data_IF_641280023910
#
_entry.id   IF_641280023910
#
_cell.length_a   1.000
_cell.length_b   1.000
_cell.length_c   1.000
_cell.angle_alpha   90.00
_cell.angle_beta   90.00
_cell.angle_gamma   90.00
#
_symmetry.space_group_name_H-M   'P 1'
#
loop_
_entity.id
_entity.type
_entity.pdbx_description
1 polymer ?
#
# COMPACT_ATOMS: atom_id res chain seq x y z
N UNK A 1 -4.86 5.67 27.64
CA UNK A 1 -3.38 6.26 27.25
C UNK A 1 -2.53 5.25 26.62
N UNK A 2 -3.15 4.59 25.22
CA UNK A 2 -2.38 3.99 24.21
C UNK A 2 -2.62 4.34 23.02
N UNK A 3 -3.58 5.35 23.09
CA UNK A 3 -4.59 6.02 21.80
C UNK A 3 -3.39 7.14 21.11
N UNK A 4 -2.23 7.76 22.04
CA UNK A 4 -1.49 9.20 22.24
C UNK A 4 -0.62 9.19 21.94
N UNK A 5 0.39 8.81 21.56
CA UNK A 5 1.57 8.90 20.78
C UNK A 5 2.24 7.98 19.25
N UNK A 6 0.86 8.37 18.63
CA UNK A 6 1.20 8.52 17.05
C UNK A 6 1.57 10.04 16.41
N UNK A 7 2.68 10.59 16.68
CA UNK A 7 2.57 11.79 15.87
C UNK A 7 2.50 11.67 14.36
N UNK A 8 1.12 12.12 13.92
CA UNK A 8 1.26 12.12 12.38
C UNK A 8 1.87 13.59 11.95
N UNK A 9 2.94 13.41 11.11
CA UNK A 9 4.03 14.33 10.43
C UNK A 9 3.46 14.28 9.21
N UNK A 10 2.97 15.66 8.86
CA UNK A 10 2.78 15.70 7.27
C UNK A 10 3.66 16.49 6.62
N UNK A 11 4.38 16.11 5.12
CA UNK A 11 5.34 16.40 4.48
C UNK A 11 4.86 16.92 3.30
N UNK A 12 4.63 18.34 2.43
CA UNK A 12 4.23 18.76 1.51
C UNK A 12 5.03 18.96 0.79
N UNK A 13 5.33 18.04 -0.38
CA UNK A 13 6.38 18.30 -1.22
C UNK A 13 6.05 18.96 -2.86
N UNK A 14 5.71 20.55 -3.12
CA UNK A 14 5.25 21.33 -3.60
C UNK A 14 6.92 21.31 -4.86
N UNK A 15 6.50 20.32 -5.69
CA UNK A 15 7.48 20.37 -7.18
C UNK A 15 6.57 20.39 -8.22
N UNK A 16 7.23 21.16 -9.25
CA UNK A 16 6.88 21.48 -10.64
C UNK A 16 7.32 19.70 -11.04
N UNK A 17 7.28 18.89 -10.69
CA UNK A 17 7.14 17.39 -11.57
C UNK A 17 6.53 17.44 -12.89
N UNK A 18 7.31 18.18 -13.84
CA UNK A 18 7.36 18.23 -15.22
C UNK A 18 6.56 16.54 -15.26
N UNK A 19 5.53 15.79 -15.50
CA UNK A 19 5.34 14.60 -16.14
C UNK A 19 6.50 14.62 -17.29
N UNK A 20 7.14 13.41 -17.39
CA UNK A 20 7.86 13.09 -18.13
C UNK A 20 7.64 13.89 -19.49
N UNK A 21 8.18 14.39 -20.20
CA UNK A 21 7.78 14.88 -21.71
C UNK A 21 7.92 14.14 -22.53
N UNK A 22 7.45 12.61 -22.18
CA UNK A 22 7.86 11.71 -23.30
C UNK A 22 7.56 11.89 -25.14
N UNK A 23 8.39 13.03 -25.32
CA UNK A 23 8.86 12.39 -26.46
C UNK A 23 9.22 11.19 -27.01
N UNK A 24 8.44 10.59 -28.27
CA UNK A 24 8.85 9.58 -28.82
C UNK A 24 10.63 9.68 -28.98
N UNK A 25 11.16 8.57 -28.22
CA UNK A 25 12.91 7.97 -27.81
C UNK A 25 13.03 8.52 -27.18
N UNK A 26 12.52 9.30 -25.39
CA UNK A 26 13.84 9.51 -24.57
C UNK A 26 13.81 8.22 -23.81
N UNK A 27 14.43 7.55 -22.78
CA UNK A 27 14.88 6.71 -21.90
C UNK A 27 13.76 7.15 -20.92
N UNK A 28 13.28 5.73 -20.34
CA UNK A 28 12.07 6.02 -19.02
C UNK A 28 13.23 6.69 -18.25
N UNK A 29 12.53 8.05 -17.05
CA UNK A 29 13.29 7.94 -16.03
C UNK A 29 13.31 7.42 -15.25
N UNK A 30 14.43 7.31 -13.92
CA UNK A 30 14.31 6.55 -13.24
C UNK A 30 13.62 7.33 -11.62
N UNK A 31 13.18 5.69 -11.29
CA UNK A 31 12.09 6.06 -10.11
C UNK A 31 12.31 7.22 -9.15
N UNK A 32 13.81 7.84 -8.65
CA UNK A 32 14.31 8.49 -7.56
C UNK A 32 13.77 9.76 -8.33
N UNK A 33 13.72 9.99 -9.67
CA UNK A 33 13.27 11.74 -10.30
C UNK A 33 11.78 11.69 -9.86
N UNK A 34 10.84 10.34 -9.76
CA UNK A 34 9.58 11.03 -9.82
C UNK A 34 9.24 11.16 -8.18
N UNK A 35 7.92 12.08 -8.40
CA UNK A 35 7.37 12.70 -6.66
C UNK A 35 7.12 11.28 -5.51
N UNK A 36 6.95 10.03 -5.76
CA UNK A 36 6.86 9.19 -5.30
C UNK A 36 8.64 8.92 -4.88
N UNK A 37 9.63 8.66 -5.70
CA UNK A 37 10.77 8.43 -5.37
C UNK A 37 11.28 9.02 -4.46
N UNK A 38 11.58 10.89 -5.12
CA UNK A 38 11.60 11.93 -3.74
C UNK A 38 11.25 11.89 -2.54
N UNK A 39 9.65 11.32 -2.30
CA UNK A 39 9.29 11.14 -0.95
C UNK A 39 9.70 10.13 -0.27
N UNK A 40 10.20 8.85 -1.19
CA UNK A 40 10.92 7.72 -0.60
C UNK A 40 12.31 8.04 0.15
N UNK A 41 13.00 8.74 -0.67
CA UNK A 41 14.46 9.54 -0.45
C UNK A 41 14.38 9.93 0.96
N UNK A 42 13.24 11.09 0.72
CA UNK A 42 13.65 11.53 2.30
C UNK A 42 12.89 11.30 2.97
N UNK A 43 12.04 10.10 2.85
CA UNK A 43 11.63 9.22 4.27
C UNK A 43 12.56 8.59 4.83
N UNK A 44 13.33 8.09 3.78
CA UNK A 44 14.84 6.83 4.29
C UNK A 44 16.09 7.69 5.09
N UNK A 45 16.16 8.93 4.65
CA UNK A 45 16.80 9.88 4.97
C UNK A 45 16.58 10.13 6.32
N UNK A 46 15.47 10.49 6.25
CA UNK A 46 15.13 11.24 7.92
C UNK A 46 14.84 10.07 8.98
N UNK A 47 14.39 9.21 8.35
CA UNK A 47 14.18 7.77 9.43
C UNK A 47 15.65 7.28 9.55
N UNK A 48 17.17 7.42 8.90
CA UNK A 48 17.99 7.12 9.65
C UNK A 48 18.18 7.58 10.55
N UNK A 49 18.76 6.45 11.87
CA UNK A 49 19.24 6.46 13.21
C UNK A 49 17.92 6.95 13.84
N UNK A 50 16.49 7.45 13.10
CA UNK A 50 15.56 7.45 14.37
C UNK A 50 15.15 6.28 14.58
N UNK A 51 14.69 5.44 13.05
CA UNK A 51 13.74 4.14 13.56
C UNK A 51 14.08 3.18 12.62
N UNK A 52 14.42 2.28 13.18
CA UNK A 52 14.88 0.37 12.69
C UNK A 52 13.93 0.32 11.50
N UNK A 53 12.86 0.58 11.65
CA UNK A 53 12.07 -0.18 10.07
C UNK A 53 11.25 0.96 9.86
N UNK A 54 10.93 1.62 8.55
CA UNK A 54 9.80 1.99 7.33
C UNK A 54 8.80 1.56 6.91
N UNK A 55 8.21 1.54 6.73
CA UNK A 55 6.88 0.72 5.73
C UNK A 55 6.50 1.96 4.71
N UNK A 56 6.66 1.44 3.35
CA UNK A 56 6.54 2.13 2.02
C UNK A 56 5.07 1.65 1.20
N UNK A 57 4.26 2.23 1.97
CA UNK A 57 3.16 2.01 1.79
C UNK A 57 2.26 3.41 0.73
N UNK A 58 1.44 3.15 -0.60
CA UNK A 58 0.90 4.02 -0.92
C UNK A 58 -0.89 4.40 -0.17
N UNK A 59 -1.27 5.21 -0.69
CA UNK A 59 -2.76 5.78 0.69
C UNK A 59 -3.82 5.09 0.35
N UNK A 60 -3.91 4.19 -0.53
CA UNK A 60 -4.80 2.75 -0.68
C UNK A 60 -4.36 1.78 -0.39
N UNK A 61 -3.32 1.31 0.22
CA UNK A 61 -2.98 0.15 0.45
C UNK A 61 -2.61 0.39 2.41
N UNK A 62 -3.48 -0.88 2.41
CA UNK A 62 -3.79 -1.03 4.38
C UNK A 62 -3.22 -2.18 4.15
N UNK A 63 -2.04 -2.40 5.70
CA UNK A 63 -1.41 -3.37 6.05
C UNK A 63 -2.40 -4.20 7.29
N UNK A 64 -2.62 -5.49 6.65
CA UNK A 64 -3.56 -6.54 7.54
C UNK A 64 -2.91 -7.45 7.88
N UNK A 65 -2.18 -7.52 9.51
CA UNK A 65 -1.92 -8.81 10.50
C UNK A 65 -2.71 -9.97 10.58
N UNK A 66 -2.70 -11.41 10.06
CA UNK A 66 -3.45 -12.45 9.86
C UNK A 66 -3.13 -13.07 11.02
N UNK A 67 -4.01 -14.26 11.40
CA UNK A 67 -3.74 -15.14 12.12
C UNK A 67 -3.68 -15.10 13.69
N UNK A 68 -4.19 -13.47 14.03
CA UNK A 68 -4.23 -13.08 15.52
C UNK A 68 -5.24 -13.98 16.41
N UNK A 69 -4.90 -13.63 17.49
CA UNK A 69 -5.64 -13.85 18.46
C UNK A 69 -7.17 -13.45 18.50
N UNK A 70 -8.05 -13.78 19.04
CA UNK A 70 -9.25 -12.87 19.00
C UNK A 70 -9.19 -11.96 20.44
N UNK A 71 -9.60 -10.91 20.18
CA UNK A 71 -9.54 -9.43 21.36
C UNK A 71 -8.29 -9.27 20.86
N UNK A 72 -6.99 -9.46 20.89
CA UNK A 72 -5.77 -9.26 20.98
C UNK A 72 -5.47 -7.88 19.71
N UNK A 73 -5.00 -6.67 19.84
CA UNK A 73 -4.70 -5.70 18.85
C UNK A 73 -3.47 -6.43 17.87
N UNK A 74 -3.36 -6.44 17.00
CA UNK A 74 -2.13 -6.31 16.09
C UNK A 74 -1.15 -5.44 16.83
N UNK A 75 -0.02 -6.09 16.74
CA UNK A 75 1.70 -5.58 17.16
C UNK A 75 2.21 -5.20 16.14
N UNK A 76 2.79 -4.68 15.47
CA UNK A 76 3.33 -4.38 14.03
C UNK A 76 5.20 -4.92 14.64
N UNK A 77 5.57 -4.24 15.80
CA UNK A 77 6.55 -4.42 16.42
C UNK A 77 6.79 -5.70 16.68
N UNK A 78 5.98 -6.41 17.37
CA UNK A 78 6.43 -7.47 17.71
C UNK A 78 6.30 -8.76 16.53
N UNK A 79 5.41 -8.36 15.70
CA UNK A 79 5.29 -8.79 14.49
C UNK A 79 6.75 -9.00 13.41
N UNK A 80 7.38 -7.68 13.64
CA UNK A 80 8.97 -7.49 12.60
C UNK A 80 10.02 -8.17 13.57
N UNK A 81 9.83 -8.70 14.71
CA UNK A 81 10.80 -8.86 15.50
C UNK A 81 11.77 -10.93 14.60
N UNK A 82 10.57 -11.08 13.99
CA UNK A 82 10.81 -12.69 13.38
C UNK A 82 11.57 -12.33 11.69
N UNK A 83 11.52 -10.87 11.58
CA UNK A 83 12.58 -10.52 10.25
C UNK A 83 13.33 -9.53 10.28
N UNK A 84 13.80 -9.08 11.75
CA UNK A 84 15.19 -8.86 12.10
C UNK A 84 16.27 -9.14 11.45
N UNK A 85 16.54 -10.71 11.25
CA UNK A 85 17.78 -11.30 10.59
C UNK A 85 17.96 -10.35 8.82
N UNK A 86 16.53 -10.15 8.67
CA UNK A 86 16.51 -9.66 7.06
C UNK A 86 16.40 -7.93 6.58
N UNK A 87 17.24 -7.87 5.87
CA UNK A 87 17.02 -6.12 5.54
C UNK A 87 15.49 -5.51 5.32
N UNK A 88 14.57 -6.56 4.54
CA UNK A 88 13.49 -6.27 4.43
C UNK A 88 12.44 -7.09 4.48
N UNK A 89 11.28 -6.91 4.66
CA UNK A 89 10.04 -7.45 4.54
C UNK A 89 9.32 -7.09 3.05
N UNK A 90 9.00 -7.93 2.19
CA UNK A 90 8.14 -7.59 1.27
C UNK A 90 6.30 -8.08 1.36
N UNK A 91 6.05 -7.62 1.61
CA UNK A 91 4.04 -8.20 1.88
C UNK A 91 3.52 -7.98 0.70
N UNK A 92 3.18 -8.75 0.14
CA UNK A 92 1.90 -9.00 -0.93
C UNK A 92 1.17 -8.20 -1.34
N UNK A 93 0.40 -7.45 -2.10
CA UNK A 93 -0.55 -7.05 -2.76
C UNK A 93 -1.55 -7.91 -2.39
N UNK A 94 -2.64 -7.61 -1.56
CA UNK A 94 -3.98 -8.84 -1.67
C UNK A 94 -4.90 -7.40 -2.36
N UNK A 95 -5.62 -7.54 -3.43
CA UNK A 95 -6.16 -6.75 -4.38
C UNK A 95 -7.76 -6.88 -4.31
N UNK A 96 -8.36 -5.41 -4.25
CA UNK A 96 -9.91 -5.16 -4.03
C UNK A 96 -10.47 -5.07 -5.32
N UNK A 97 -11.54 -5.61 -5.78
CA UNK A 97 -12.99 -4.99 -6.70
C UNK A 97 -13.41 -3.93 -6.20
N UNK A 98 -13.82 -2.72 -7.16
CA UNK A 98 -14.47 -2.07 -6.31
C UNK A 98 -16.32 -2.51 -6.06
N UNK A 99 -16.37 -3.79 -6.34
CA UNK A 99 -17.91 -4.39 -5.90
C UNK A 99 -18.69 -3.91 -6.85
N UNK A 100 -18.48 -3.57 -8.48
CA UNK A 100 -19.43 -2.98 -9.17
C UNK A 100 -19.83 -1.22 -8.75
N UNK A 101 -19.49 -0.79 -7.78
CA UNK A 101 -20.45 1.07 -7.51
C UNK A 101 -19.21 1.81 -8.90
N UNK A 102 -20.74 2.61 -8.93
CA UNK A 102 -20.65 3.26 -10.32
C UNK A 102 -19.93 4.89 -8.65
N UNK A 103 -19.96 5.13 -7.85
CA UNK A 103 -19.86 5.75 -7.30
C UNK A 103 -18.84 5.50 -5.69
N UNK A 104 -17.95 5.83 -4.96
CA UNK A 104 -17.04 5.64 -4.35
C UNK A 104 -18.25 5.92 -3.15
N UNK A 105 -18.23 4.58 -2.14
CA UNK A 105 -18.76 4.93 -1.10
C UNK A 105 -17.81 5.46 0.53
N UNK A 106 -18.42 5.95 1.42
CA UNK A 106 -17.59 6.66 1.90
C UNK A 106 -16.65 5.78 3.21
N UNK A 107 -16.88 4.48 3.56
CA UNK A 107 -16.16 3.62 4.45
C UNK A 107 -14.96 2.58 3.18
N UNK A 108 -14.00 2.44 3.10
CA UNK A 108 -13.35 1.56 2.41
C UNK A 108 -13.57 0.48 2.98
N UNK A 109 -13.39 -0.42 4.46
CA UNK A 109 -13.49 -1.52 5.26
C UNK A 109 -14.98 -2.00 5.00
N UNK A 110 -15.59 -1.41 4.84
CA UNK A 110 -17.50 -2.44 4.99
C UNK A 110 -17.79 -2.45 3.93
N UNK A 111 -17.44 -1.68 2.40
CA UNK A 111 -18.12 -1.46 1.25
C UNK A 111 -17.34 -2.09 0.04
N UNK A 112 -15.74 -2.41 0.32
CA UNK A 112 -14.81 -3.43 -0.52
C UNK A 112 -13.94 -4.75 -0.01
N UNK A 113 -15.24 -5.60 -0.08
CA UNK A 113 -15.01 -6.75 0.16
C UNK A 113 -14.68 -7.72 -0.68
N UNK A 114 -15.27 -7.66 -2.03
CA UNK A 114 -14.72 -8.21 -3.16
C UNK A 114 -13.24 -8.33 -3.32
N UNK A 115 -12.44 -9.12 -3.62
CA UNK A 115 -11.24 -9.63 -3.77
C UNK A 115 -10.38 -11.19 -4.49
N UNK A 116 -9.59 -10.46 -4.88
CA UNK A 116 -8.98 -11.32 -6.41
C UNK A 116 -8.42 -12.51 -5.55
N UNK A 117 -8.81 -13.65 -6.46
CA UNK A 117 -8.16 -14.66 -5.86
C UNK A 117 -6.67 -14.78 -5.70
N UNK A 118 -6.15 -15.32 -4.46
CA UNK A 118 -4.69 -15.45 -4.00
C UNK A 118 -3.69 -16.03 -4.99
N UNK A 119 -4.02 -16.25 -5.96
CA UNK A 119 -2.77 -16.62 -6.81
C UNK A 119 -2.93 -15.77 -7.73
N UNK A 120 -4.08 -14.59 -8.39
CA UNK A 120 -3.81 -13.94 -8.64
C UNK A 120 -3.04 -13.55 -9.37
N UNK A 121 -2.03 -12.70 -10.40
CA UNK A 121 -1.26 -12.39 -10.66
C UNK A 121 -0.91 -10.91 -10.20
N UNK A 122 -1.49 -10.27 -10.21
CA UNK A 122 -1.80 -8.89 -9.30
C UNK A 122 -1.21 -9.02 -8.15
N UNK A 123 -1.51 -10.04 -7.00
CA UNK A 123 -1.17 -10.05 -6.07
C UNK A 123 0.63 -10.33 -5.89
N UNK A 124 0.99 -10.60 -6.58
CA UNK A 124 2.37 -11.18 -6.72
C UNK A 124 3.36 -9.90 -6.75
N UNK A 125 2.63 -8.73 -6.98
CA UNK A 125 3.29 -7.30 -6.27
C UNK A 125 3.58 -7.01 -4.67
N UNK A 126 4.55 -6.79 -4.52
CA UNK A 126 5.27 -6.48 -2.90
C UNK A 126 5.41 -4.68 -2.62
N UNK A 127 4.93 -4.36 -1.75
CA UNK A 127 5.57 -3.44 -1.13
C UNK A 127 6.58 -3.49 0.05
N UNK A 128 7.53 -2.81 0.35
CA UNK A 128 8.53 -3.32 1.38
C UNK A 128 8.32 -2.29 3.06
N UNK A 129 8.58 -3.41 3.97
CA UNK A 129 8.99 -2.36 5.18
C UNK A 129 10.37 -2.70 5.38
N UNK A 130 10.96 -2.05 5.44
CA UNK A 130 12.38 -2.01 5.44
C UNK A 130 13.32 -1.79 6.63
N UNK A 131 14.34 -2.17 6.96
CA UNK A 131 15.64 -1.85 8.24
C UNK A 131 16.25 -0.67 7.61
N UNK A 132 16.09 -0.09 8.18
CA UNK A 132 16.59 1.73 7.44
C UNK A 132 18.23 1.37 6.98
N UNK A 133 18.76 1.32 8.74
CA UNK A 133 20.07 0.77 8.44
C UNK A 133 20.84 -0.48 7.63
N UNK A 134 19.88 -1.03 6.79
CA UNK A 134 20.45 -1.80 5.84
C UNK A 134 20.08 -1.56 4.06
N UNK A 135 19.21 -0.32 4.14
CA UNK A 135 18.85 0.27 2.76
C UNK A 135 20.05 0.67 2.45
N UNK A 136 20.72 0.73 0.89
CA UNK A 136 21.87 1.26 0.05
C UNK A 136 21.26 2.39 -0.84
N UNK A 137 20.14 2.43 -1.63
CA UNK A 137 19.86 3.35 -2.28
C UNK A 137 18.06 2.51 -2.45
N UNK A 138 17.40 3.86 -3.08
CA UNK A 138 15.92 3.58 -3.40
C UNK A 138 16.05 1.95 -4.67
N UNK A 139 15.21 1.29 -5.01
CA UNK A 139 15.49 0.57 -6.22
C UNK A 139 14.24 1.38 -7.39
N UNK A 140 14.84 0.25 -8.62
CA UNK A 140 13.75 1.52 -9.92
C UNK A 140 12.62 1.23 -9.98
N UNK A 141 11.89 0.91 -8.63
CA UNK A 141 10.44 1.12 -8.59
C UNK A 141 10.10 1.42 -7.39
N UNK A 142 8.43 1.79 -7.05
CA UNK A 142 8.06 1.87 -5.64
C UNK A 142 8.14 0.75 -5.16
N UNK A 143 8.40 -0.27 -5.08
CA UNK A 143 7.98 -2.23 -4.34
C UNK A 143 9.18 -2.37 -3.79
N UNK A 144 10.03 -1.74 -3.96
CA UNK A 144 11.52 -2.44 -3.80
C UNK A 144 12.84 -1.65 -3.03
N UNK A 145 13.94 -1.85 -2.73
CA UNK A 145 15.10 -1.25 -2.33
C UNK A 145 16.17 -1.71 -2.50
N UNK A 146 17.31 -1.78 -2.92
CA UNK A 146 18.67 -1.92 -2.83
C UNK A 146 19.56 -1.84 -1.56
N UNK A 147 19.93 -3.01 -0.70
CA UNK A 147 20.37 -3.37 0.41
C UNK A 147 21.84 -3.84 0.44
N UNK A 148 22.65 -3.45 1.69
CA UNK A 148 23.96 -3.39 1.69
C UNK A 148 24.35 -4.96 2.06
N UNK A 149 25.63 -5.18 1.32
CA UNK A 149 26.38 -6.24 1.30
C UNK A 149 25.36 -7.45 -0.03
N UNK A 150 24.54 -6.62 -0.67
CA UNK A 150 24.20 -7.69 -2.07
C UNK A 150 22.82 -8.28 -1.11
N UNK A 151 22.82 -8.14 0.33
CA UNK A 151 21.67 -9.08 1.10
C UNK A 151 19.96 -8.31 0.35
N UNK A 152 19.40 -9.64 0.26
CA UNK A 152 18.10 -9.45 -0.73
C UNK A 152 17.02 -9.20 0.75
N UNK A 153 15.57 -9.07 0.48
CA UNK A 153 14.52 -8.51 1.18
C UNK A 153 13.95 -10.56 0.76
N UNK A 154 12.68 -10.32 2.15
CA UNK A 154 12.19 -11.55 2.40
C UNK A 154 10.62 -11.41 1.74
N UNK A 155 10.15 -12.47 1.65
CA UNK A 155 8.20 -12.55 1.86
C UNK A 155 8.03 -12.85 3.52
N UNK A 156 7.02 -13.00 3.62
CA UNK A 156 6.55 -13.64 4.76
C UNK A 156 6.57 -15.10 5.51
N UNK A 157 6.93 -15.80 4.19
CA UNK A 157 7.89 -17.40 4.40
C UNK A 157 8.86 -17.12 4.48
N UNK A 158 9.54 -16.21 4.46
CA UNK A 158 11.73 -16.20 4.65
C UNK A 158 11.90 -16.15 3.33
N UNK A 159 11.10 -16.45 2.11
CA UNK A 159 11.50 -16.32 0.92
C UNK A 159 12.48 -15.38 0.59
N UNK A 160 13.42 -15.69 -0.17
CA UNK A 160 14.24 -14.01 -0.88
C UNK A 160 13.44 -13.88 -1.88
N UNK A 161 13.41 -12.10 -1.90
CA UNK A 161 12.89 -11.58 -2.86
C UNK A 161 13.94 -10.80 -3.88
N UNK A 162 13.45 -11.11 -5.54
CA UNK A 162 13.96 -10.33 -6.25
C UNK A 162 13.32 -9.23 -6.91
N UNK A 163 13.44 -7.94 -6.87
CA UNK A 163 12.48 -7.20 -7.69
C UNK A 163 11.58 -6.98 -7.15
N UNK A 164 10.38 -6.49 -7.71
CA UNK A 164 8.65 -5.85 -7.60
C UNK A 164 7.48 -7.37 -6.86
N UNK A 165 8.20 -8.43 -7.29
CA UNK A 165 7.43 -9.78 -7.59
C UNK A 165 7.62 -10.80 -6.47
N UNK A 166 6.77 -11.22 -5.95
CA UNK A 166 7.50 -12.53 -5.13
C UNK A 166 5.94 -13.37 -4.78
N UNK A 167 6.04 -14.92 -4.70
CA UNK A 167 4.64 -15.87 -4.57
C UNK A 167 3.96 -15.34 -3.39
N UNK A 168 2.59 -15.02 -3.41
CA UNK A 168 1.81 -14.71 -2.44
C UNK A 168 1.28 -15.52 -1.99
N UNK A 169 1.51 -15.48 -0.11
CA UNK A 169 0.62 -16.51 0.67
C UNK A 169 -0.47 -15.89 1.70
N UNK A 170 -0.29 -14.65 1.88
CA UNK A 170 -1.19 -13.90 2.45
C UNK A 170 -1.87 -14.76 4.32
N UNK A 171 -0.87 -15.73 4.34
CA UNK A 171 -0.93 -16.37 5.61
C UNK A 171 -1.03 -15.13 7.14
N UNK A 172 0.22 -14.61 7.00
CA UNK A 172 -0.11 -14.00 7.94
C UNK A 172 0.04 -12.51 8.20
N UNK A 173 0.11 -11.76 7.03
CA UNK A 173 0.40 -11.08 6.10
C UNK A 173 -0.05 -10.82 5.30
N UNK A 174 -1.41 -9.26 4.56
CA UNK A 174 -1.74 -9.08 3.36
C UNK A 174 -1.25 -7.07 3.28
N UNK A 175 -1.11 -7.13 2.15
CA UNK A 175 -1.87 -5.71 2.12
C UNK A 175 -2.62 -5.21 0.82
N UNK A 176 -3.82 -5.12 2.09
CA UNK A 176 -4.82 -4.76 1.11
C UNK A 176 -4.76 -3.70 -0.06
N UNK A 177 -4.91 -3.60 -1.02
CA UNK A 177 -5.04 -3.11 -1.80
C UNK A 177 -6.26 -2.60 -3.13
N UNK A 178 -6.77 -1.27 -2.65
CA UNK A 178 -7.78 -0.83 -3.14
C UNK A 178 -7.89 -0.07 -4.36
N UNK A 179 -7.00 -0.51 -5.19
CA UNK A 179 -7.10 0.50 -6.49
C UNK A 179 -7.52 1.31 -6.79
N UNK A 180 -9.22 0.77 -7.12
CA UNK A 180 -10.33 2.04 -7.16
C UNK A 180 -11.34 1.82 -6.32
N UNK A 181 -12.49 2.51 -6.35
CA UNK A 181 -13.61 2.67 -5.19
C UNK A 181 -14.71 2.30 -6.19
N UNK A 182 -14.49 2.88 -7.87
CA UNK A 182 -15.83 2.93 -8.26
C UNK A 182 -15.43 2.89 -10.02
N UNK A 183 -16.50 3.15 -10.96
CA UNK A 183 -16.15 3.26 -12.33
C UNK A 183 -15.78 5.05 -12.26
N UNK A 184 -16.60 5.66 -11.66
CA UNK A 184 -16.10 7.17 -11.68
C UNK A 184 -14.99 7.21 -11.33
N UNK A 185 -14.26 6.86 -9.72
CA UNK A 185 -12.93 7.20 -9.60
C UNK A 185 -11.59 6.85 -10.64
N UNK A 186 -12.38 5.46 -10.86
CA UNK A 186 -11.27 4.94 -12.01
C UNK A 186 -10.95 5.57 -13.72
N UNK A 187 -11.92 6.40 -14.04
CA UNK A 187 -11.86 6.79 -15.11
C UNK A 187 -11.45 8.57 -14.85
N UNK A 188 -11.58 8.67 -13.25
CA UNK A 188 -10.84 10.18 -13.20
C UNK A 188 -9.33 9.57 -13.00
N UNK A 189 -8.64 8.49 -12.38
CA UNK A 189 -7.34 8.18 -12.39
C UNK A 189 -6.69 7.88 -13.72
N UNK A 190 -7.55 7.33 -14.43
CA UNK A 190 -7.18 7.12 -16.21
C UNK A 190 -7.12 8.72 -16.89
N UNK A 191 -7.97 9.57 -16.84
CA UNK A 191 -7.59 10.65 -17.55
C UNK A 191 -6.44 11.64 -16.51
N UNK A 192 -6.31 11.01 -15.31
CA UNK A 192 -5.16 11.87 -15.04
C UNK A 192 -3.87 11.67 -15.75
N UNK A 193 -3.72 10.05 -16.08
CA UNK A 193 -2.48 9.23 -16.17
C UNK A 193 -1.87 8.65 -14.89
N UNK A 194 -1.20 7.67 -15.27
CA UNK A 194 -0.33 7.16 -14.57
C UNK A 194 0.71 7.65 -14.23
N UNK A 195 1.16 7.54 -12.92
CA UNK A 195 2.16 8.16 -11.91
C UNK A 195 3.81 7.85 -12.64
N UNK A 196 3.53 6.99 -13.08
CA UNK A 196 4.98 6.62 -13.82
C UNK A 196 4.98 6.42 -15.23
N UNK A 197 4.29 6.33 -16.11
CA UNK A 197 3.45 6.78 -17.48
C UNK A 197 2.74 7.70 -18.24
N UNK A 198 3.16 8.89 -18.60
CA UNK A 198 2.70 9.50 -19.41
C UNK A 198 2.40 9.26 -20.44
N UNK A 199 1.40 9.15 -21.48
CA UNK A 199 1.39 8.64 -23.15
C UNK A 199 -0.06 7.55 -23.67
N UNK A 200 0.18 6.34 -22.45
CA UNK A 200 -1.15 5.63 -23.99
C UNK A 200 -2.23 6.06 -23.31
N UNK A 201 -2.33 6.76 -24.87
CA UNK A 201 -4.23 7.07 -25.03
C UNK A 201 -4.97 6.01 -24.73
N UNK A 202 -5.55 5.10 -23.86
CA UNK A 202 -6.55 4.31 -23.61
C UNK A 202 -7.53 4.89 -24.05
N UNK A 203 -8.40 4.09 -24.72
CA UNK A 203 -10.31 4.44 -25.13
C UNK A 203 -11.05 5.00 -23.73
N UNK A 204 -12.08 5.39 -23.67
CA UNK A 204 -12.60 4.77 -22.66
C UNK A 204 -13.30 4.02 -22.36
N UNK A 205 -13.65 2.93 -23.85
CA UNK A 205 -13.83 2.10 -23.91
C UNK A 205 -13.76 0.64 -23.27
N UNK A 206 -11.83 0.65 -23.64
CA UNK A 206 -10.80 -0.08 -23.31
C UNK A 206 -10.74 0.41 -21.43
N UNK A 207 -10.66 1.35 -21.44
CA UNK A 207 -10.60 1.66 -19.59
C UNK A 207 -11.80 1.00 -19.00
N UNK A 208 -13.00 0.84 -19.61
CA UNK A 208 -14.16 0.14 -18.96
C UNK A 208 -14.29 -1.37 -18.79
N UNK A 209 -13.20 -1.96 -20.09
CA UNK A 209 -13.22 -3.53 -20.62
C UNK A 209 -12.45 -3.65 -18.96
N UNK A 210 -11.20 -3.13 -19.00
CA UNK A 210 -10.53 -3.27 -18.14
C UNK A 210 -10.78 -3.35 -16.62
N UNK A 211 -11.93 -2.36 -16.52
CA UNK A 211 -12.22 -2.46 -14.75
C UNK A 211 -13.29 -3.14 -14.71
N UNK A 212 -13.98 -3.89 -15.73
CA UNK A 212 -14.71 -4.75 -15.60
C UNK A 212 -14.05 -6.15 -15.31
N UNK A 213 -13.34 -6.54 -16.33
CA UNK A 213 -12.28 -7.94 -15.97
C UNK A 213 -11.46 -7.47 -14.44
N UNK A 214 -11.21 -6.61 -13.87
CA UNK A 214 -10.64 -6.50 -12.38
C UNK A 214 -12.04 -6.60 -11.41
N UNK A 215 -13.27 -7.02 -12.12
CA UNK A 215 -14.09 -6.85 -11.08
C UNK A 215 -14.88 -7.83 -11.37
N UNK A 216 -14.61 -8.65 -12.46
CA UNK A 216 -14.88 -10.21 -12.70
C UNK A 216 -14.14 -10.78 -11.89
N UNK A 217 -12.65 -10.51 -11.90
CA UNK A 217 -11.29 -11.11 -10.87
C UNK A 217 -11.57 -10.83 -9.61
N UNK A 218 -12.21 -10.03 -9.11
CA UNK A 218 -12.82 -10.01 -8.02
C UNK A 218 -13.28 -10.84 -7.06
N UNK A 219 -13.23 -11.89 -7.24
CA UNK A 219 -14.79 -13.32 -7.07
C UNK A 219 -14.50 -13.42 -5.21
N UNK A 220 -13.32 -13.71 -4.70
CA UNK A 220 -13.08 -14.19 -3.43
C UNK A 220 -13.82 -13.22 -2.13
N UNK A 221 -14.43 -13.73 -1.10
CA UNK A 221 -14.87 -12.60 -0.23
C UNK A 221 -13.66 -12.00 1.23
N UNK A 222 -13.37 -11.40 0.81
CA UNK A 222 -12.04 -10.46 1.89
C UNK A 222 -13.19 -9.32 2.74
N UNK A 223 -12.70 -10.38 4.17
CA UNK A 223 -13.64 -9.57 5.43
C UNK A 223 -12.34 -9.46 6.40
N UNK A 224 -11.54 -9.79 6.19
CA UNK A 224 -10.65 -9.68 7.39
C UNK A 224 -10.11 -8.47 8.17
N UNK A 225 -10.10 -7.69 7.11
CA UNK A 225 -9.72 -6.15 7.22
C UNK A 225 -10.88 -6.04 8.49
N UNK A 226 -11.72 -5.76 7.97
CA UNK A 226 -13.47 -5.75 8.64
C UNK A 226 -13.26 -5.88 10.08
N UNK A 227 -13.43 -7.37 9.69
CA UNK A 227 -13.03 -8.59 11.26
C UNK A 227 -12.16 -7.84 12.10
N UNK A 228 -11.21 -7.49 11.35
CA UNK A 228 -9.93 -6.83 12.51
C UNK A 228 -10.21 -5.48 13.58
N UNK A 229 -10.53 -4.86 12.67
CA UNK A 229 -10.93 -3.48 12.83
C UNK A 229 -12.31 -3.39 13.60
N UNK A 230 -13.52 -4.53 13.70
CA UNK A 230 -14.63 -4.54 14.28
C UNK A 230 -13.86 -4.83 15.92
N UNK A 231 -12.78 -5.89 15.70
CA UNK A 231 -12.60 -6.70 16.62
C UNK A 231 -11.74 -5.74 18.19
N UNK A 232 -10.47 -4.96 17.52
CA UNK A 232 -9.27 -4.06 18.28
C UNK A 232 -10.07 -3.30 18.48
N UNK A 233 -10.37 -2.25 17.50
CA UNK A 233 -10.86 -0.98 17.15
C UNK A 233 -11.64 -0.49 16.91
N UNK A 234 -13.06 -0.31 16.23
CA UNK A 234 -14.28 -0.55 16.59
C UNK A 234 -14.57 0.96 17.40
N UNK A 235 -14.88 -0.01 18.66
CA UNK A 235 -15.27 0.80 20.13
C UNK A 235 -14.41 1.47 20.57
N UNK A 236 -13.14 1.99 20.69
CA UNK A 236 -12.20 2.83 21.01
C UNK A 236 -12.22 4.15 20.10
N UNK A 237 -12.54 3.97 18.83
CA UNK A 237 -12.57 4.75 17.53
C UNK A 237 -14.03 5.40 17.78
N UNK A 238 -15.08 5.05 18.00
CA UNK A 238 -16.81 5.36 18.34
C UNK A 238 -16.64 6.36 19.70
N UNK A 239 -15.75 5.41 20.60
CA UNK A 239 -15.72 6.69 21.96
C UNK A 239 -15.13 7.90 21.75
N UNK A 240 -13.91 7.80 20.50
CA UNK A 240 -12.84 9.23 20.22
C UNK A 240 -14.21 9.63 19.73
N UNK A 241 -14.65 9.58 18.32
CA UNK A 241 -15.20 10.27 17.52
C UNK A 241 -16.21 11.40 18.84
N UNK A 242 -17.11 10.45 19.54
CA UNK A 242 -17.96 11.23 20.27
C UNK A 242 -17.55 11.89 20.93
N UNK A 243 -16.46 12.12 21.30
CA UNK A 243 -15.50 13.19 22.23
C UNK A 243 -15.07 14.85 21.54
N UNK A 244 -14.44 13.69 20.76
CA UNK A 244 -14.01 15.01 19.67
C UNK A 244 -15.24 15.96 19.57
N UNK A 245 -16.66 15.13 18.58
CA UNK A 245 -17.83 16.13 18.51
C UNK A 245 -18.02 16.92 19.65
N UNK A 246 -17.64 16.39 21.15
CA UNK A 246 -18.45 17.76 22.36
C UNK A 246 -17.19 18.77 22.43
N UNK A 247 -15.90 18.37 21.74
CA UNK A 247 -15.29 19.65 21.62
C UNK A 247 -15.31 20.94 21.00
N UNK A 248 -15.88 20.38 20.28
CA UNK A 248 -16.28 21.88 19.26
C UNK A 248 -17.06 22.38 19.52
N UNK A 249 -17.16 23.77 19.85
CA UNK A 249 -18.61 24.73 19.70
C UNK A 249 -19.20 25.06 18.80
N UNK A 250 -20.24 24.66 18.81
CA UNK A 250 -20.99 25.25 17.96
C UNK A 250 -20.66 26.79 17.71
#
# INVERSE_FOLDING_TARGET
DQVHKQTVEYYYFVDQHRAPIVGAGKKEEPFWTSAQGFAWEFCLRMGLGRHKWIAFFDADEYLVLRGLQPGVRPDINEFLKEYEPYPALGVNWRVFGTGGNVQPLPSVLPNYVKCMNSSHKLNWHIKSIVNVARVESLGVSPHYFDYKNGSKAVNELKVEIEGAFSPPSHTRVALHHYQTRSAAEYLRKVARGRGSAAGQHITLGQSLATLQEYDADSTEQCTEGLDLWQQCCAKPYDEWQRQRHRRVPA
#
